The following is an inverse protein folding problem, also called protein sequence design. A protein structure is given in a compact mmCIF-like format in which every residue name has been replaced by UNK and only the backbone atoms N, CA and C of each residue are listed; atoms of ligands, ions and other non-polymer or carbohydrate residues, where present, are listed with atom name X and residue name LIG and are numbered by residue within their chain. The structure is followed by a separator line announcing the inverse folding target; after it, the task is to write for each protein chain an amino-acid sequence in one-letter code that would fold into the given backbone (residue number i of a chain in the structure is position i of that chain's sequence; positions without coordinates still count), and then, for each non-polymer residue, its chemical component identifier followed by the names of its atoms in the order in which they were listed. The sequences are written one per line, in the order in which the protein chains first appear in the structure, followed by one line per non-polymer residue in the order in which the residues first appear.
data_IF_717458506899
#
_entry.id   IF_717458506899
#
_cell.length_a   1.000
_cell.length_b   1.000
_cell.length_c   1.000
_cell.angle_alpha   90.00
_cell.angle_beta   90.00
_cell.angle_gamma   90.00
#
_symmetry.space_group_name_H-M   'P 1'
#
loop_
_entity.id
_entity.type
_entity.pdbx_description
1 polymer ?
#
# COMPACT_ATOMS: atom_id res chain seq x y z
N UNK A 1 2.22 -2.62 11.21
CA UNK A 1 1.10 -1.15 10.51
C UNK A 1 -0.47 -1.43 10.06
N UNK A 2 -0.85 -2.26 8.89
CA UNK A 2 -2.07 -2.28 9.07
C UNK A 2 -2.93 -3.07 10.25
N UNK A 3 -2.16 -3.99 10.82
CA UNK A 3 -2.80 -4.70 12.40
C UNK A 3 -3.35 -3.57 13.53
N UNK A 4 -1.97 -3.09 13.37
CA UNK A 4 -2.17 -1.81 14.23
C UNK A 4 -3.28 -1.06 14.31
N UNK A 5 -3.52 -0.04 12.81
CA UNK A 5 -4.74 0.26 12.91
C UNK A 5 -6.32 0.09 12.68
N UNK A 6 -6.21 -1.02 12.63
CA UNK A 6 -7.14 -1.97 12.87
C UNK A 6 -7.61 -2.18 14.50
N UNK A 7 -6.63 -2.94 14.81
CA UNK A 7 -6.80 -2.70 16.42
C UNK A 7 -7.30 -1.49 17.15
N UNK A 8 -6.46 -0.24 16.90
CA UNK A 8 -7.17 0.83 17.15
C UNK A 8 -8.65 1.30 16.71
N UNK A 9 -8.77 1.08 15.58
CA UNK A 9 -10.16 1.48 15.23
C UNK A 9 -11.24 0.31 15.72
N UNK A 10 -10.85 -1.02 16.59
CA UNK A 10 -11.42 -1.69 17.29
C UNK A 10 -11.77 -1.66 18.54
N UNK A 11 -10.94 -0.18 18.88
CA UNK A 11 -11.04 0.25 20.29
C UNK A 11 -9.62 -0.74 21.61
N UNK A 12 -8.96 -1.78 20.76
CA UNK A 12 -7.99 -2.26 21.52
C UNK A 12 -6.33 -1.87 21.79
N UNK A 13 -5.87 -1.80 22.63
CA UNK A 13 -4.87 -1.45 23.17
C UNK A 13 -3.63 -2.51 22.65
N UNK A 14 -2.36 -1.70 22.46
CA UNK A 14 -1.37 -2.45 22.10
C UNK A 14 -1.49 -3.80 23.02
N UNK A 15 -1.51 -4.04 24.28
CA UNK A 15 -1.25 -5.21 25.00
C UNK A 15 -2.61 -5.93 25.02
N UNK A 16 -3.71 -5.47 24.60
CA UNK A 16 -4.88 -6.35 24.53
C UNK A 16 -4.50 -7.70 23.20
N UNK A 17 -3.10 -7.38 22.44
CA UNK A 17 -3.05 -8.59 21.44
C UNK A 17 -1.80 -8.79 21.59
N UNK A 18 -1.15 -10.28 21.16
CA UNK A 18 0.22 -10.76 21.40
C UNK A 18 0.40 -10.66 19.68
N UNK A 19 1.26 -10.09 19.38
CA UNK A 19 2.24 -9.89 18.18
C UNK A 19 3.32 -10.58 18.15
N UNK A 20 2.96 -11.57 16.73
CA UNK A 20 4.44 -12.52 16.55
C UNK A 20 5.04 -12.37 15.78
N UNK A 21 6.14 -11.88 15.61
CA UNK A 21 6.96 -11.97 14.41
C UNK A 21 7.59 -12.80 13.74
N UNK A 22 6.49 -13.21 12.62
CA UNK A 22 6.59 -14.55 11.44
C UNK A 22 7.72 -14.05 10.52
N UNK A 23 8.62 -13.45 10.28
CA UNK A 23 9.64 -13.25 9.37
C UNK A 23 9.39 -12.51 8.01
N UNK A 24 8.60 -13.22 7.50
CA UNK A 24 7.69 -13.46 5.82
C UNK A 24 6.38 -12.92 6.03
N UNK A 25 6.21 -12.49 4.66
CA UNK A 25 5.32 -12.10 4.23
C UNK A 25 4.20 -13.91 3.87
N UNK A 26 5.39 -14.55 3.33
CA UNK A 26 4.81 -15.95 3.39
C UNK A 26 4.73 -16.90 4.22
N UNK A 27 5.45 -16.83 5.21
CA UNK A 27 5.39 -17.37 6.79
C UNK A 27 4.38 -17.06 7.48
N UNK A 28 2.99 -15.70 6.89
CA UNK A 28 2.05 -14.75 8.03
C UNK A 28 0.74 -16.54 7.68
N UNK A 29 0.82 -16.57 6.25
CA UNK A 29 -0.27 -17.20 6.07
C UNK A 29 0.06 -19.44 6.92
N UNK A 30 1.30 -19.38 6.44
CA UNK A 30 1.38 -21.02 6.97
C UNK A 30 1.34 -20.64 8.86
N UNK A 31 1.74 -19.63 9.85
CA UNK A 31 1.50 -19.43 10.57
C UNK A 31 -0.12 -19.65 11.11
N UNK A 32 -0.81 -19.18 10.74
CA UNK A 32 -2.47 -18.82 10.01
C UNK A 32 -2.90 -20.47 10.37
N UNK A 33 -2.55 -21.33 9.43
CA UNK A 33 -2.74 -22.26 8.56
C UNK A 33 -2.29 -23.51 10.10
N UNK A 34 -1.16 -23.58 10.84
CA UNK A 34 -0.42 -24.30 11.83
C UNK A 34 -1.22 -23.59 13.06
N UNK A 35 -1.92 -23.07 13.17
CA UNK A 35 -2.81 -22.05 14.67
C UNK A 35 -1.18 -21.65 15.38
N UNK A 36 -0.40 -20.61 14.94
CA UNK A 36 0.68 -20.40 15.01
C UNK A 36 0.55 -18.78 16.05
N UNK A 37 -0.63 -18.09 15.07
CA UNK A 37 -1.77 -16.82 14.59
C UNK A 37 -2.97 -17.37 14.64
N UNK A 38 -4.16 -16.34 15.19
CA UNK A 38 -5.50 -16.20 14.92
C UNK A 38 -5.79 -15.31 13.81
N UNK A 39 -4.86 -14.63 13.52
CA UNK A 39 -4.80 -13.72 12.31
C UNK A 39 -3.69 -13.26 11.85
N UNK A 40 -3.56 -12.78 10.29
CA UNK A 40 -2.79 -11.88 9.94
C UNK A 40 -2.92 -10.83 9.10
N UNK A 41 -2.55 -10.28 8.57
CA UNK A 41 -2.60 -9.18 7.35
C UNK A 41 -1.42 -9.79 6.44
N UNK A 42 -1.69 -9.70 5.20
CA UNK A 42 -1.62 -10.39 4.09
C UNK A 42 -1.85 -9.43 2.46
N UNK A 43 -1.10 -9.16 1.72
CA UNK A 43 -1.28 -8.98 0.26
C UNK A 43 -2.24 -9.77 -0.68
N UNK A 44 -3.06 -8.77 -0.90
CA UNK A 44 -4.74 -9.75 -1.79
C UNK A 44 -3.75 -10.49 -2.79
N UNK A 45 -2.62 -10.40 -3.28
CA UNK A 45 -2.09 -11.31 -4.33
C UNK A 45 -1.99 -12.61 -3.59
N UNK A 46 -1.18 -12.52 -3.08
CA UNK A 46 -0.81 -13.81 -1.92
C UNK A 46 -1.84 -14.64 -0.87
N UNK A 47 -3.07 -14.24 -0.96
CA UNK A 47 -4.40 -14.40 -0.29
C UNK A 47 -4.79 -15.17 -1.45
N UNK A 48 -5.10 -14.45 -2.64
CA UNK A 48 -5.40 -15.32 -3.58
C UNK A 48 -4.76 -16.75 -4.49
N UNK A 49 -3.19 -16.89 -4.49
CA UNK A 49 -2.46 -17.38 -4.74
C UNK A 49 -2.71 -18.35 -3.52
N UNK A 50 -3.51 -18.53 -2.22
CA UNK A 50 -3.47 -19.35 -1.22
C UNK A 50 -4.91 -19.87 -0.73
N UNK A 51 -5.86 -19.86 -1.97
CA UNK A 51 -7.37 -20.19 -1.80
C UNK A 51 -7.98 -19.01 -1.98
N UNK A 52 -7.61 -18.16 -1.36
CA UNK A 52 -8.39 -16.65 -0.79
C UNK A 52 -9.69 -16.79 -0.56
N UNK A 53 -10.56 -16.65 -0.46
CA UNK A 53 -11.96 -16.93 0.77
C UNK A 53 -12.52 -18.11 0.36
N UNK A 54 -11.90 -19.24 -0.18
CA UNK A 54 -12.49 -20.71 0.09
C UNK A 54 -11.90 -21.22 0.69
N UNK A 55 -10.58 -20.70 1.60
CA UNK A 55 -9.57 -21.37 2.98
C UNK A 55 -9.54 -20.36 3.99
N UNK A 56 -9.55 -19.06 3.86
CA UNK A 56 -9.59 -18.26 5.14
C UNK A 56 -10.91 -16.87 4.66
N UNK A 57 -11.23 -17.12 6.52
CA UNK A 57 -12.29 -15.59 6.59
C UNK A 57 -11.31 -14.49 6.67
N UNK A 58 -12.09 -13.47 5.97
CA UNK A 58 -11.57 -12.02 6.15
C UNK A 58 -12.69 -11.22 7.05
N UNK A 59 -11.60 -10.76 7.87
CA UNK A 59 -11.88 -10.24 8.36
C UNK A 59 -12.40 -8.85 8.49
N UNK A 60 -11.33 -7.79 7.68
CA UNK A 60 -11.64 -6.45 7.03
C UNK A 60 -10.67 -6.61 5.84
N UNK A 61 -11.44 -6.02 4.47
CA UNK A 61 -10.67 -5.79 3.27
C UNK A 61 -10.23 -4.48 3.55
N UNK A 62 -9.91 -4.36 1.58
CA UNK A 62 -9.13 -2.80 1.80
C UNK A 62 -9.97 -2.07 1.52
N UNK A 63 -11.20 -2.03 1.55
CA UNK A 63 -12.75 -0.99 1.70
C UNK A 63 -12.52 -0.22 2.95
N UNK A 64 -12.30 -1.44 4.28
CA UNK A 64 -12.47 -1.16 5.94
C UNK A 64 -11.02 -0.59 6.71
N UNK A 65 -10.28 -0.59 5.65
CA UNK A 65 -9.15 0.13 6.75
C UNK A 65 -8.48 1.12 6.05
N UNK A 66 -8.06 1.70 7.41
CA UNK A 66 -7.83 3.11 7.69
C UNK A 66 -6.75 2.88 6.20
N UNK A 67 -6.77 4.45 5.38
CA UNK A 67 -5.91 4.85 4.54
C UNK A 67 -4.57 5.02 4.94
N UNK A 68 -3.98 4.13 4.68
CA UNK A 68 -2.50 4.18 4.11
C UNK A 68 -1.65 3.92 2.98
N UNK A 69 -0.79 5.35 2.64
CA UNK A 69 -0.14 5.03 1.36
C UNK A 69 0.23 3.34 0.99
N UNK A 70 -0.07 2.75 -0.09
CA UNK A 70 0.35 1.38 -0.67
C UNK A 70 2.18 1.43 -0.73
N UNK A 71 2.39 2.45 -1.21
CA UNK A 71 3.77 3.04 -1.55
C UNK A 71 4.10 4.29 -1.31
N UNK A 72 5.42 4.91 -1.35
CA UNK A 72 5.87 6.03 -1.60
C UNK A 72 6.78 6.12 -2.37
N UNK A 73 7.17 6.88 -3.08
CA UNK A 73 8.05 7.57 -3.92
C UNK A 73 9.10 8.11 -3.12
N UNK A 74 10.40 7.38 -2.96
CA UNK A 74 11.13 8.33 -2.59
C UNK A 74 12.63 8.45 -3.73
N UNK A 75 12.97 9.59 -3.54
CA UNK A 75 14.46 9.53 -4.40
C UNK A 75 15.52 10.42 -3.65
N UNK A 76 16.74 10.05 -4.13
CA UNK A 76 18.32 11.06 -3.22
C UNK A 76 18.18 12.48 -3.82
N UNK A 77 18.87 13.25 -2.30
CA UNK A 77 19.28 14.59 -2.79
C UNK A 77 19.76 14.79 -4.22
N UNK A 78 20.70 14.01 -4.38
CA UNK A 78 21.83 13.99 -5.39
C UNK A 78 21.48 13.53 -6.72
N UNK A 79 19.98 12.70 -7.03
CA UNK A 79 19.18 12.75 -7.96
C UNK A 79 18.35 13.31 -8.11
N UNK A 80 17.88 14.00 -7.25
CA UNK A 80 16.68 15.37 -7.09
C UNK A 80 17.41 16.53 -7.82
N UNK A 81 18.82 16.84 -7.29
CA UNK A 81 19.92 18.16 -8.02
C UNK A 81 20.39 17.68 -8.75
N UNK A 82 20.80 16.49 -9.82
CA UNK A 82 22.03 16.18 -10.53
C UNK A 82 20.52 15.92 -11.75
N UNK A 83 19.38 15.05 -11.94
CA UNK A 83 19.08 14.93 -12.67
C UNK A 83 17.10 15.13 -12.32
N UNK A 84 16.88 16.38 -12.01
CA UNK A 84 15.22 16.60 -11.91
C UNK A 84 14.54 16.54 -13.29
N UNK A 85 14.98 16.81 -14.48
CA UNK A 85 14.25 16.62 -15.32
C UNK A 85 13.95 14.59 -15.72
N UNK A 86 15.01 13.87 -15.36
CA UNK A 86 14.82 12.69 -15.28
C UNK A 86 13.24 11.98 -14.41
N UNK A 87 13.57 12.71 -13.28
CA UNK A 87 12.68 12.36 -11.53
C UNK A 87 11.37 13.22 -12.35
N UNK A 88 11.19 14.26 -13.26
CA UNK A 88 9.86 14.95 -13.31
C UNK A 88 9.29 13.67 -15.00
N UNK A 89 10.35 13.36 -15.37
CA UNK A 89 9.69 12.31 -16.66
C UNK A 89 9.59 11.27 -15.60
N UNK A 90 10.13 10.34 -14.66
CA UNK A 90 9.63 9.22 -14.26
C UNK A 90 7.95 9.60 -13.15
N UNK A 91 7.38 10.42 -12.97
CA UNK A 91 6.63 10.92 -12.15
C UNK A 91 5.88 11.00 -13.55
N UNK A 92 5.96 10.96 -14.45
CA UNK A 92 4.93 11.63 -15.19
C UNK A 92 4.55 10.33 -15.82
N UNK A 93 5.71 9.55 -16.50
CA UNK A 93 5.48 8.17 -16.53
C UNK A 93 4.69 7.10 -15.97
N UNK A 94 4.85 7.39 -14.39
CA UNK A 94 4.04 6.99 -13.47
C UNK A 94 2.31 7.21 -13.60
N UNK A 95 2.51 8.67 -13.98
CA UNK A 95 1.16 8.92 -13.78
C UNK A 95 0.18 8.37 -14.96
N UNK A 96 1.03 8.30 -16.24
CA UNK A 96 0.45 7.70 -17.29
C UNK A 96 -0.20 6.49 -16.84
N UNK A 97 1.02 5.82 -16.55
CA UNK A 97 0.49 4.27 -15.75
C UNK A 97 -0.83 4.18 -15.42
N UNK A 98 -0.95 5.08 -14.50
CA UNK A 98 -2.00 4.66 -13.32
C UNK A 98 -3.39 5.37 -13.91
N UNK A 99 -3.66 6.26 -14.83
CA UNK A 99 -4.29 6.45 -15.49
C UNK A 99 -4.94 5.63 -16.67
N UNK A 100 -4.23 5.26 -17.40
CA UNK A 100 -4.32 3.76 -18.06
C UNK A 100 -4.91 2.67 -17.73
N UNK A 101 -4.33 2.35 -16.33
CA UNK A 101 -5.42 1.19 -15.07
C UNK A 101 -6.61 1.58 -15.24
N UNK A 102 -7.01 3.04 -14.67
CA UNK A 102 -8.14 3.12 -14.78
C UNK A 102 -9.03 3.53 -15.56
N UNK A 103 -8.81 3.77 -17.07
CA UNK A 103 -9.31 4.08 -18.08
C UNK A 103 -9.69 2.80 -18.94
N UNK A 104 -8.60 2.04 -18.85
CA UNK A 104 -8.45 0.82 -19.56
C UNK A 104 -8.30 -0.53 -18.66
N UNK A 105 -9.32 -0.69 -17.61
CA UNK A 105 -8.50 -1.84 -16.41
C UNK A 105 -8.54 -3.10 -17.31
N UNK A 106 -9.22 -3.48 -18.55
CA UNK A 106 -8.94 -5.17 -18.69
C UNK A 106 -7.66 -5.21 -19.65
N UNK A 107 -7.60 -3.91 -20.45
CA UNK A 107 -6.14 -3.89 -21.16
C UNK A 107 -5.21 -4.09 -19.92
N UNK A 108 -5.42 -3.79 -19.12
CA UNK A 108 -3.97 -3.16 -18.01
C UNK A 108 -4.08 -4.38 -17.60
N UNK A 109 -5.04 -5.20 -17.16
CA UNK A 109 -5.17 -6.39 -16.39
C UNK A 109 -4.42 -7.55 -17.39
N UNK A 110 -4.42 -7.63 -18.84
CA UNK A 110 -3.86 -8.58 -19.87
C UNK A 110 -2.56 -8.60 -19.82
N UNK A 111 -1.75 -7.14 -19.53
CA UNK A 111 -0.44 -6.42 -19.11
C UNK A 111 0.18 -7.44 -17.79
N UNK A 112 -0.59 -6.82 -16.98
CA UNK A 112 -0.70 -7.44 -15.39
C UNK A 112 -0.44 -8.71 -15.19
N UNK A 113 -1.32 -9.62 -16.12
CA UNK A 113 -1.50 -10.77 -15.82
C UNK A 113 0.62 -11.98 -16.47
N UNK A 114 0.67 -11.54 -17.08
CA UNK A 114 2.00 -11.67 -17.97
C UNK A 114 3.14 -11.66 -16.44
N UNK A 115 3.02 -10.20 -15.43
CA UNK A 115 3.36 -10.03 -14.34
C UNK A 115 3.20 -10.94 -13.21
N UNK A 116 2.27 -11.24 -12.97
CA UNK A 116 1.46 -12.09 -12.17
C UNK A 116 1.53 -13.77 -12.32
N UNK A 117 2.61 -14.11 -12.94
CA UNK A 117 2.56 -15.36 -13.82
C UNK A 117 3.38 -16.04 -12.17
N UNK A 118 3.16 -17.31 -11.78
CA UNK A 118 2.11 -18.15 -12.49
C UNK A 118 -0.07 -18.00 -11.37
N UNK A 119 0.25 -16.96 -11.44
CA UNK A 119 -1.40 -16.68 -11.10
C UNK A 119 -2.41 -16.86 -12.01
N UNK A 120 -3.64 -17.61 -11.82
CA UNK A 120 -4.99 -17.47 -12.88
C UNK A 120 -5.04 -16.28 -13.54
N UNK A 121 -5.49 -16.28 -14.58
CA UNK A 121 -6.11 -14.89 -15.34
C UNK A 121 -7.12 -14.07 -14.76
N UNK A 122 -8.05 -14.72 -14.01
CA UNK A 122 -9.16 -15.12 -13.51
C UNK A 122 -8.87 -13.85 -12.26
N UNK A 123 -7.93 -14.27 -11.35
CA UNK A 123 -7.80 -14.03 -9.97
C UNK A 123 -6.62 -12.59 -9.55
N UNK A 124 -5.87 -12.59 -11.05
CA UNK A 124 -5.51 -11.22 -11.66
C UNK A 124 -6.42 -10.21 -12.23
N UNK A 125 -7.60 -10.62 -12.62
CA UNK A 125 -8.91 -9.71 -13.19
C UNK A 125 -9.61 -9.46 -11.82
N UNK A 126 -10.13 -10.20 -11.07
CA UNK A 126 -10.74 -10.29 -9.48
C UNK A 126 -9.83 -9.01 -9.23
N UNK A 127 -8.09 -9.54 -8.46
CA UNK A 127 -7.06 -8.49 -7.50
C UNK A 127 -7.76 -6.74 -8.21
N UNK A 128 -7.39 -6.77 -9.22
CA UNK A 128 -6.95 -5.67 -10.36
C UNK A 128 -8.40 -4.33 -10.13
N UNK A 129 -9.41 -5.54 -10.78
CA UNK A 129 -10.67 -4.88 -10.58
C UNK A 129 -11.19 -4.84 -8.60
N UNK A 130 -10.50 -5.28 -8.26
CA UNK A 130 -11.09 -4.62 -6.26
C UNK A 130 -10.17 -3.63 -6.04
N UNK A 131 -8.74 -3.33 -6.40
CA UNK A 131 -7.78 -2.50 -6.66
C UNK A 131 -8.50 -1.02 -7.20
N UNK A 132 -9.01 -1.04 -8.56
CA UNK A 132 -9.37 0.02 -9.27
C UNK A 132 -10.90 0.54 -8.32
N UNK A 133 -11.85 -0.56 -8.41
CA UNK A 133 -13.03 0.01 -7.13
C UNK A 133 -12.42 0.79 -6.48
N UNK A 134 -10.91 0.06 -5.76
CA UNK A 134 -10.85 0.91 -4.43
C UNK A 134 -10.03 2.00 -4.76
N UNK A 135 -9.93 2.25 -5.79
CA UNK A 135 -8.86 3.56 -6.09
C UNK A 135 -7.72 3.44 -5.35
N UNK A 136 -6.82 2.40 -5.64
CA UNK A 136 -5.83 2.20 -4.73
C UNK A 136 -4.51 2.68 -5.11
N UNK A 137 -4.24 3.63 -6.62
CA UNK A 137 -3.28 3.92 -7.06
C UNK A 137 -3.99 5.78 -7.02
N UNK A 138 -2.62 6.37 -6.69
CA UNK A 138 -2.85 8.13 -6.86
C UNK A 138 -2.40 8.27 -7.62
N UNK A 139 -2.62 9.39 -8.63
CA UNK A 139 -2.15 9.74 -10.12
C UNK A 139 -0.65 10.57 -9.70
N UNK A 140 0.43 10.36 -8.35
CA UNK A 140 1.24 10.95 -7.88
C UNK A 140 1.28 11.84 -7.02
N UNK A 141 0.16 12.36 -6.11
CA UNK A 141 -0.10 13.38 -5.24
C UNK A 141 0.09 12.92 -4.20
N UNK A 142 0.72 13.96 -3.57
CA UNK A 142 1.16 13.60 -1.88
C UNK A 142 0.14 13.04 -0.69
N UNK A 143 -0.04 12.26 -0.64
CA UNK A 143 -1.64 12.06 0.70
C UNK A 143 -1.11 11.96 2.17
N UNK A 144 -1.01 13.02 2.27
CA UNK A 144 -0.72 13.95 3.65
C UNK A 144 -1.30 12.84 4.66
N UNK A 145 -2.74 12.73 4.49
CA UNK A 145 -3.57 12.11 5.91
C UNK A 145 -2.53 10.08 5.77
N UNK A 146 -2.55 9.88 4.57
CA UNK A 146 -2.02 8.48 4.46
C UNK A 146 -0.39 8.79 5.31
N UNK A 147 0.22 9.57 4.63
CA UNK A 147 1.64 9.61 5.76
C UNK A 147 1.79 10.13 6.93
N UNK A 148 0.46 10.88 7.57
CA UNK A 148 0.13 11.12 9.18
C UNK A 148 -0.38 9.56 9.53
N UNK A 149 -1.23 8.25 8.68
CA UNK A 149 -1.50 7.73 9.38
C UNK A 149 -0.40 6.29 9.40
N UNK A 150 0.54 6.40 8.54
CA UNK A 150 1.81 5.84 8.19
C UNK A 150 2.94 6.11 9.89
N UNK A 151 3.09 7.58 10.23
CA UNK A 151 3.44 7.83 11.12
C UNK A 151 3.32 7.17 12.52
N UNK A 152 1.63 7.59 12.62
CA UNK A 152 1.19 7.23 13.94
C UNK A 152 0.94 5.69 14.18
N UNK A 153 0.88 5.25 12.67
CA UNK A 153 0.88 3.55 13.04
C UNK A 153 2.65 3.18 13.66
N UNK A 154 3.73 3.87 13.52
CA UNK A 154 5.03 3.24 13.55
C UNK A 154 4.64 3.53 14.99
N UNK A 155 4.86 4.79 15.20
CA UNK A 155 4.47 5.38 16.80
C UNK A 155 4.39 4.72 17.74
N UNK A 156 2.75 4.02 17.52
CA UNK A 156 2.50 3.06 18.02
C UNK A 156 2.70 1.72 18.69
N UNK A 157 3.70 1.26 17.50
CA UNK A 157 4.22 -0.25 17.73
C UNK A 157 5.98 0.44 18.02
N UNK A 158 6.03 1.83 18.89
CA UNK A 158 7.07 1.79 19.05
C UNK A 158 8.51 1.73 18.40
N UNK A 159 8.33 1.83 16.80
CA UNK A 159 9.23 2.23 15.72
C UNK A 159 10.20 3.43 15.71
N UNK A 160 9.23 4.37 15.76
CA UNK A 160 10.19 5.94 16.09
C UNK A 160 9.70 6.32 17.55
N UNK A 161 10.67 6.63 18.11
CA UNK A 161 11.05 7.37 19.40
C UNK A 161 10.58 8.80 18.85
N UNK A 162 10.72 9.85 17.98
CA UNK A 162 10.53 10.83 17.29
C UNK A 162 9.88 11.31 16.49
N UNK A 163 9.26 12.45 16.45
CA UNK A 163 8.16 13.36 16.33
C UNK A 163 9.18 13.58 14.76
N UNK A 164 8.69 12.91 13.74
CA UNK A 164 9.01 12.73 12.10
C UNK A 164 8.14 14.18 11.11
N UNK A 165 8.97 15.06 11.10
CA UNK A 165 9.11 16.59 10.37
C UNK A 165 8.40 16.05 8.94
N UNK A 166 7.15 15.72 8.94
CA UNK A 166 7.01 15.28 7.23
C UNK A 166 7.06 16.15 6.10
N UNK A 167 7.21 17.45 6.54
CA UNK A 167 7.15 18.44 5.67
C UNK A 167 8.10 19.02 5.32
N UNK A 168 9.18 18.80 5.89
CA UNK A 168 10.80 18.99 5.90
C UNK A 168 11.21 17.29 4.63
N UNK A 169 10.63 16.67 5.21
CA UNK A 169 10.85 15.29 3.80
C UNK A 169 10.30 15.65 2.56
N UNK A 170 9.50 16.39 2.58
CA UNK A 170 8.75 16.01 1.42
C UNK A 170 9.11 17.27 0.47
N UNK A 171 9.23 16.97 -1.09
CA UNK A 171 9.49 17.86 -1.67
C UNK A 171 8.15 17.55 -2.84
N UNK A 172 7.04 18.21 -2.81
CA UNK A 172 6.19 18.61 -3.99
C UNK A 172 6.62 19.18 -5.48
N UNK A 173 7.95 20.16 -5.51
CA UNK A 173 8.37 20.74 -6.49
C UNK A 173 8.17 19.94 -7.55
N UNK A 174 8.68 18.48 -7.50
CA UNK A 174 9.16 17.47 -8.63
C UNK A 174 7.36 17.33 -9.30
N UNK A 175 6.42 17.22 -8.67
CA UNK A 175 5.12 16.69 -9.38
C UNK A 175 4.76 17.91 -10.63
N UNK A 176 3.86 17.07 -11.09
CA UNK A 176 2.83 18.18 -12.27
C UNK A 176 2.30 19.46 -11.38
N UNK A 177 1.99 20.26 -11.89
CA UNK A 177 1.39 21.52 -11.66
C UNK A 177 -0.01 21.38 -10.50
N UNK A 178 -1.34 20.31 -11.05
CA UNK A 178 -1.89 20.53 -10.73
C UNK A 178 -1.82 19.31 -9.23
N UNK A 179 -0.99 18.49 -9.46
CA UNK A 179 -0.62 17.51 -8.16
C UNK A 179 0.20 18.25 -7.14
N UNK A 180 1.06 19.99 -7.24
CA UNK A 180 1.51 20.27 -6.03
C UNK A 180 0.44 20.55 -5.04
N UNK A 181 0.40 20.11 -3.82
CA UNK A 181 -0.52 21.00 -2.85
C UNK A 181 -0.87 22.80 -2.98
N UNK A 182 -1.92 23.11 -3.11
CA UNK A 182 -2.22 24.67 -3.06
C UNK A 182 -1.25 24.90 -1.85
N UNK A 183 -0.78 25.80 -2.47
CA UNK A 183 -0.10 27.02 -1.47
C UNK A 183 -0.94 28.08 -1.03
N UNK A 184 -1.53 27.62 0.60
CA UNK A 184 -2.10 28.53 1.28
C UNK A 184 -1.85 29.67 1.94
#
# INVERSE_FOLDING_TARGET
MTAVLVFEQAGLKPDDVQRVALGSLSGALTALEKGAVEATSIPGILFLARGGESKYRVLLGPKELPLLPPAVGIATTSLMSKHPDKLRALLAGRRQGVKFIYEHPQEAIKILSKVYEPLPPQDVDTLINQLVQARFWSEGQIEMQGLRNAVRAMQFVGSLEKDVDLDKMIDPSFLPSDLQPIKR
#
